data_IF_398552094461
#
_entry.id   IF_398552094461
#
_cell.length_a   1.000
_cell.length_b   1.000
_cell.length_c   1.000
_cell.angle_alpha   90.00
_cell.angle_beta   90.00
_cell.angle_gamma   90.00
#
_symmetry.space_group_name_H-M   'P 1'
#
loop_
_entity.id
_entity.type
_entity.pdbx_description
1 polymer ?
#
# COMPACT_ATOMS: atom_id res chain seq x y z
N UNK A 1 14.34 -5.27 9.38
CA UNK A 1 13.23 -5.21 10.71
C UNK A 1 12.96 -4.11 11.49
N UNK A 2 12.36 -3.95 11.94
CA UNK A 2 11.89 -3.18 13.09
C UNK A 2 11.22 -3.39 13.55
N UNK A 3 12.07 -3.10 15.57
CA UNK A 3 11.39 -3.40 16.67
C UNK A 3 10.71 -2.86 17.15
N UNK A 4 9.43 -2.82 17.77
CA UNK A 4 8.46 -2.14 18.41
C UNK A 4 8.63 -1.37 18.80
N UNK A 5 10.26 -0.85 19.60
CA UNK A 5 9.89 0.45 20.37
C UNK A 5 10.57 1.52 18.93
N UNK A 6 11.17 1.15 18.31
CA UNK A 6 12.30 1.65 17.03
C UNK A 6 10.24 2.50 16.47
N UNK A 7 9.16 1.45 16.08
CA UNK A 7 7.88 1.73 15.29
C UNK A 7 7.26 2.92 16.05
N UNK A 8 6.83 2.75 17.81
CA UNK A 8 6.45 3.82 18.58
C UNK A 8 7.38 4.92 18.32
N UNK A 9 8.50 5.17 18.09
CA UNK A 9 9.48 6.40 17.78
C UNK A 9 8.85 7.24 16.98
N UNK A 10 9.06 6.43 15.53
CA UNK A 10 8.84 6.68 13.98
C UNK A 10 7.54 6.83 13.86
N UNK A 11 6.84 6.14 14.59
CA UNK A 11 5.01 6.67 14.39
C UNK A 11 4.44 7.66 15.06
N UNK A 12 5.14 7.99 15.90
CA UNK A 12 4.73 8.28 17.47
C UNK A 12 3.74 7.75 18.16
N UNK A 13 3.48 6.94 18.10
CA UNK A 13 2.56 5.97 18.60
C UNK A 13 2.91 5.67 20.06
N UNK A 14 1.64 4.60 20.98
CA UNK A 14 1.86 4.21 22.35
C UNK A 14 2.11 2.15 21.78
N UNK A 15 2.18 1.81 22.94
CA UNK A 15 1.85 0.15 22.42
C UNK A 15 0.84 -0.20 22.53
N UNK A 16 0.09 0.12 23.30
CA UNK A 16 -1.68 0.14 23.49
C UNK A 16 -1.79 0.10 21.83
N UNK A 17 -2.11 1.06 21.55
CA UNK A 17 -2.19 1.39 20.07
C UNK A 17 -1.96 0.39 18.98
N UNK A 18 -0.94 0.21 19.01
CA UNK A 18 0.38 -1.01 17.90
C UNK A 18 -0.78 -2.45 18.26
N UNK A 19 -0.62 -2.78 20.21
CA UNK A 19 -1.51 -4.05 19.46
C UNK A 19 -2.97 -4.39 19.24
N UNK A 20 -3.62 -2.96 19.55
CA UNK A 20 -5.19 -2.72 19.08
C UNK A 20 -5.11 -2.82 17.62
N UNK A 21 -3.80 -2.42 16.99
CA UNK A 21 -4.10 -2.25 15.94
C UNK A 21 -3.24 -3.29 14.90
N UNK A 22 -2.93 -4.66 15.44
CA UNK A 22 -1.91 -5.81 14.88
C UNK A 22 -3.38 -6.28 15.43
N UNK A 23 -4.40 -6.43 16.24
CA UNK A 23 -5.48 -7.17 16.52
C UNK A 23 -6.58 -7.03 15.24
N UNK A 24 -6.51 -5.67 14.65
CA UNK A 24 -7.14 -5.39 14.12
C UNK A 24 -7.32 -5.89 12.20
N UNK A 25 -6.02 -6.13 12.17
CA UNK A 25 -5.39 -6.90 10.98
C UNK A 25 -4.41 -5.32 10.43
N UNK A 26 -4.49 -4.18 10.85
CA UNK A 26 -4.26 -3.33 10.78
C UNK A 26 -2.36 -3.22 10.23
N UNK A 27 -1.83 -3.90 11.01
CA UNK A 27 -0.42 -4.16 11.29
C UNK A 27 -0.30 -5.87 11.30
N UNK A 28 0.92 -6.01 9.98
CA UNK A 28 0.71 -7.26 10.24
C UNK A 28 2.64 -8.13 10.89
N UNK A 29 2.80 -8.15 12.03
CA UNK A 29 4.35 -8.05 12.32
C UNK A 29 4.54 -9.50 11.83
N UNK A 30 5.59 -10.18 11.80
CA UNK A 30 6.52 -11.38 11.57
C UNK A 30 6.18 -12.06 12.60
N UNK A 31 6.62 -11.61 14.04
CA UNK A 31 6.36 -12.46 14.49
C UNK A 31 5.65 -11.92 15.85
N UNK A 32 4.19 -12.60 15.62
CA UNK A 32 3.05 -12.14 16.83
C UNK A 32 2.77 -12.49 18.01
N UNK A 33 3.20 -14.21 17.96
CA UNK A 33 3.14 -15.04 18.80
C UNK A 33 3.38 -14.91 20.08
N UNK A 34 4.71 -14.28 20.11
CA UNK A 34 5.40 -14.18 21.51
C UNK A 34 4.91 -13.10 21.93
N UNK A 35 4.10 -11.96 21.44
CA UNK A 35 3.68 -11.13 22.44
C UNK A 35 3.99 -9.86 22.04
N UNK A 36 3.82 -8.75 21.78
CA UNK A 36 4.31 -7.10 21.44
C UNK A 36 5.77 -7.04 21.67
N UNK A 37 6.59 -7.52 22.59
CA UNK A 37 7.50 -7.00 22.75
C UNK A 37 8.62 -7.81 21.61
N UNK A 38 7.81 -8.69 21.35
CA UNK A 38 8.64 -9.77 20.14
C UNK A 38 7.95 -9.36 18.83
N UNK A 39 7.60 -8.37 18.62
CA UNK A 39 6.96 -7.69 17.16
C UNK A 39 8.37 -7.64 16.41
N UNK A 40 8.19 -7.89 15.24
CA UNK A 40 8.99 -7.41 14.22
C UNK A 40 8.71 -6.92 12.61
N UNK A 41 8.71 -5.63 12.80
CA UNK A 41 7.71 -4.75 11.80
C UNK A 41 8.40 -4.67 10.21
N UNK A 42 7.90 -4.34 9.62
CA UNK A 42 8.96 -4.06 8.31
C UNK A 42 8.90 -2.53 8.03
N UNK A 43 9.26 -1.87 7.22
CA UNK A 43 8.94 -0.35 6.87
C UNK A 43 7.68 -0.26 6.44
N UNK A 44 6.97 -0.90 5.50
CA UNK A 44 5.48 -0.84 5.41
C UNK A 44 4.60 -0.71 6.32
N UNK A 45 4.99 -1.48 7.93
CA UNK A 45 4.59 -1.50 8.58
C UNK A 45 4.35 -0.20 9.27
N UNK A 46 5.37 0.45 9.38
CA UNK A 46 5.97 1.92 10.38
C UNK A 46 5.32 3.08 9.33
N UNK A 47 4.85 2.91 7.59
CA UNK A 47 4.24 3.99 7.53
C UNK A 47 3.10 3.30 7.47
N UNK A 48 2.66 2.28 7.61
CA UNK A 48 1.59 2.15 7.96
C UNK A 48 0.51 2.76 9.02
N UNK A 49 1.34 2.60 10.02
CA UNK A 49 1.29 3.00 11.50
C UNK A 49 0.99 4.67 11.28
N UNK A 50 2.58 5.25 10.70
CA UNK A 50 2.08 6.30 10.43
C UNK A 50 0.82 7.13 9.74
N UNK A 51 0.38 6.23 9.19
CA UNK A 51 -1.09 7.22 8.28
C UNK A 51 -2.26 6.75 9.12
N UNK A 52 -2.41 5.50 9.93
CA UNK A 52 -3.05 5.47 10.95
C UNK A 52 -3.26 6.51 11.83
N UNK A 53 -1.82 6.95 12.52
CA UNK A 53 -1.95 8.13 13.41
C UNK A 53 -2.46 8.85 13.01
N UNK A 54 -2.45 9.08 11.20
CA UNK A 54 -2.53 10.58 10.66
C UNK A 54 -3.92 11.07 10.51
N UNK A 55 -4.11 9.94 10.10
CA UNK A 55 -6.05 9.89 10.40
C UNK A 55 -6.42 9.79 11.30
N UNK A 56 -6.31 9.07 12.38
CA UNK A 56 -7.12 9.21 13.54
C UNK A 56 -7.11 10.53 14.25
N UNK A 57 -6.07 11.16 14.77
CA UNK A 57 -5.41 12.19 15.25
C UNK A 57 -5.47 13.38 14.63
N UNK A 58 -4.84 13.31 13.46
CA UNK A 58 -5.34 15.02 12.76
C UNK A 58 -6.54 15.08 11.70
N UNK A 59 -7.18 13.88 11.14
CA UNK A 59 -8.17 13.89 10.15
C UNK A 59 -9.20 13.67 10.99
N UNK A 60 -9.25 12.98 12.56
CA UNK A 60 -10.19 12.72 12.84
C UNK A 60 -11.04 11.30 12.22
N UNK A 61 -10.79 10.37 11.92
CA UNK A 61 -11.12 9.22 11.12
C UNK A 61 -11.57 8.66 11.89
N UNK A 62 -12.75 7.95 12.38
CA UNK A 62 -13.20 7.26 13.18
C UNK A 62 -12.90 5.49 12.81
N UNK A 63 -12.63 4.51 13.44
CA UNK A 63 -12.09 2.80 13.04
C UNK A 63 -12.19 2.68 12.25
N UNK A 64 -13.81 2.50 11.34
CA UNK A 64 -13.98 1.77 10.37
C UNK A 64 -13.83 3.04 9.39
N UNK A 65 -13.70 4.18 8.60
CA UNK A 65 -12.81 5.03 8.05
C UNK A 65 -11.58 4.58 7.73
N UNK A 66 -10.96 4.63 9.19
CA UNK A 66 -9.64 3.31 8.83
C UNK A 66 -9.77 2.48 8.23
N UNK A 67 -10.10 1.51 8.43
CA UNK A 67 -10.03 0.38 8.15
C UNK A 67 -10.83 0.50 6.72
N UNK A 68 -11.38 1.51 5.89
CA UNK A 68 -11.81 1.38 4.30
C UNK A 68 -10.58 2.37 3.88
N UNK A 69 -10.02 2.88 4.32
CA UNK A 69 -8.41 3.68 3.77
C UNK A 69 -7.60 2.64 3.46
N UNK A 70 -7.21 1.87 4.92
CA UNK A 70 -6.62 0.44 4.38
C UNK A 70 -6.66 -0.16 3.93
N UNK A 71 -7.53 -0.53 3.36
CA UNK A 71 -8.14 -1.73 2.17
C UNK A 71 -7.91 -0.94 0.86
N UNK A 72 -8.25 0.32 0.77
CA UNK A 72 -7.66 0.91 -0.49
C UNK A 72 -6.37 1.23 -1.05
N UNK A 73 -5.53 1.30 -0.05
CA UNK A 73 -4.06 1.02 0.46
C UNK A 73 -3.55 -0.04 -0.26
N UNK A 74 -3.90 -1.07 0.39
CA UNK A 74 -4.32 -2.61 -0.10
C UNK A 74 -4.27 -2.85 -2.00
N UNK A 75 -5.26 -2.64 -2.21
CA UNK A 75 -5.50 -2.10 -3.44
C UNK A 75 -4.77 -1.67 -4.23
N UNK A 76 -4.27 -0.51 -3.72
CA UNK A 76 -3.75 0.79 -4.72
C UNK A 76 -2.11 -0.11 -5.40
N UNK A 77 -1.54 -1.17 -3.81
CA UNK A 77 -0.18 -1.31 -3.48
C UNK A 77 -0.66 -2.54 -4.54
N UNK A 78 -1.32 -3.72 -4.37
CA UNK A 78 -1.82 -4.56 -4.90
C UNK A 78 -1.98 -4.35 -6.64
N UNK A 79 -2.46 -3.32 -7.12
CA UNK A 79 -2.70 -2.67 -8.95
C UNK A 79 -1.07 -2.45 -9.14
N UNK A 80 0.01 -1.92 -7.95
CA UNK A 80 1.30 -1.50 -8.24
C UNK A 80 1.88 -2.62 -9.02
N UNK A 81 1.88 -3.35 -7.99
CA UNK A 81 2.50 -4.62 -8.09
C UNK A 81 2.29 -5.63 -9.09
N UNK A 82 0.73 -5.73 -9.24
CA UNK A 82 0.49 -5.99 -10.83
C UNK A 82 1.29 -5.29 -11.92
N UNK A 83 0.91 -3.74 -12.25
CA UNK A 83 1.35 -3.50 -12.91
C UNK A 83 3.20 -3.55 -12.97
N UNK A 84 3.71 -3.70 -11.93
CA UNK A 84 5.34 -3.76 -12.32
C UNK A 84 5.72 -5.81 -12.41
N UNK A 85 4.73 -6.72 -12.05
CA UNK A 85 5.09 -7.62 -12.52
C UNK A 85 4.81 -7.97 -14.01
N UNK A 86 3.44 -7.15 -14.44
CA UNK A 86 3.64 -7.53 -15.92
C UNK A 86 4.48 -6.38 -17.38
N UNK A 87 4.66 -5.61 -16.09
CA UNK A 87 6.13 -4.67 -17.46
C UNK A 87 7.06 -4.96 -17.02
N UNK A 88 7.89 -6.02 -15.96
CA UNK A 88 8.82 -7.23 -16.07
C UNK A 88 8.67 -8.22 -17.09
N UNK A 89 7.15 -9.03 -17.36
CA UNK A 89 7.71 -9.89 -18.07
C UNK A 89 7.06 -9.65 -19.34
N UNK A 90 6.87 -8.01 -19.66
CA UNK A 90 6.83 -7.40 -21.23
C UNK A 90 8.48 -7.38 -21.41
N UNK A 91 9.31 -6.64 -20.61
CA UNK A 91 10.62 -6.52 -20.63
C UNK A 91 11.55 -7.63 -21.14
N UNK A 92 10.99 -9.09 -20.01
CA UNK A 92 11.38 -10.13 -20.59
C UNK A 92 11.20 -10.56 -21.65
N UNK A 93 10.72 -10.11 -22.78
CA UNK A 93 10.76 -10.94 -24.20
C UNK A 93 11.79 -10.29 -24.63
N UNK A 94 11.73 -11.35 -25.98
CA UNK A 94 12.93 -11.38 -26.21
C UNK A 94 12.19 -9.67 -27.93
N UNK A 95 13.67 -9.42 -28.28
CA UNK A 95 13.41 -8.33 -29.78
C UNK A 95 12.70 -9.03 -30.50
N UNK A 96 11.90 -8.71 -31.35
CA UNK A 96 10.70 -8.08 -31.63
C UNK A 96 10.02 -7.76 -31.01
N UNK A 97 9.48 -8.81 -30.14
CA UNK A 97 8.33 -9.32 -29.69
C UNK A 97 7.98 -8.16 -28.63
N UNK A 98 8.72 -7.88 -27.86
CA UNK A 98 8.97 -6.89 -26.94
C UNK A 98 8.31 -5.27 -27.36
N UNK A 99 8.88 -4.86 -28.34
CA UNK A 99 8.72 -3.77 -28.76
C UNK A 99 7.31 -3.71 -29.81
N UNK A 100 6.79 -4.65 -30.31
CA UNK A 100 5.21 -4.87 -30.35
C UNK A 100 4.66 -5.01 -29.59
N UNK A 101 4.47 -5.52 -28.21
CA UNK A 101 4.14 -5.48 -26.89
C UNK A 101 3.62 -3.94 -26.70
N UNK A 102 4.84 -3.43 -25.98
CA UNK A 102 5.12 -2.07 -25.97
C UNK A 102 4.17 -1.19 -26.97
N UNK A 103 4.15 -1.22 -28.13
CA UNK A 103 3.44 -0.38 -28.82
C UNK A 103 2.19 -0.60 -28.76
N UNK A 104 1.70 -1.90 -29.03
CA UNK A 104 0.59 -2.30 -28.64
C UNK A 104 -0.23 -1.47 -26.77
N UNK A 105 0.61 -2.01 -26.53
CA UNK A 105 -0.13 -1.31 -24.82
C UNK A 105 0.03 0.31 -24.92
N UNK A 106 0.73 0.72 -25.72
CA UNK A 106 1.28 2.47 -26.22
C UNK A 106 -0.40 3.04 -26.99
N UNK A 107 -0.97 2.35 -27.95
CA UNK A 107 -1.73 2.68 -28.50
C UNK A 107 -3.30 2.10 -27.60
N UNK A 108 -3.12 1.35 -26.51
CA UNK A 108 -4.54 1.16 -25.98
C UNK A 108 -4.75 2.30 -25.06
N UNK A 109 -3.43 2.83 -24.25
CA UNK A 109 -3.37 3.74 -23.22
C UNK A 109 -3.97 5.12 -24.15
N UNK A 110 -3.36 5.43 -25.60
CA UNK A 110 -3.88 6.08 -26.30
C UNK A 110 -5.33 6.48 -26.58
N UNK A 111 -6.00 5.27 -26.86
CA UNK A 111 -7.14 4.92 -27.28
C UNK A 111 -7.91 4.87 -25.69
N UNK A 112 -8.00 4.62 -24.79
CA UNK A 112 -8.39 4.77 -23.54
C UNK A 112 -8.39 6.46 -23.18
N UNK A 113 -7.28 6.97 -23.33
CA UNK A 113 -6.67 8.81 -23.14
C UNK A 113 -8.00 9.65 -24.09
N UNK A 114 -8.33 8.99 -25.22
CA UNK A 114 -9.38 9.54 -26.45
C UNK A 114 -11.03 9.35 -25.97
N UNK A 115 -11.42 8.15 -25.41
CA UNK A 115 -12.74 7.37 -24.80
C UNK A 115 -12.88 8.82 -23.39
N UNK A 116 -12.02 9.17 -23.09
CA UNK A 116 -12.47 10.02 -21.82
C UNK A 116 -13.29 11.25 -21.82
N UNK A 117 -14.73 11.35 -21.35
CA UNK A 117 -15.35 12.41 -21.74
C UNK A 117 -14.94 13.89 -21.82
N UNK A 118 -15.26 14.63 -22.76
CA UNK A 118 -14.76 15.91 -22.45
C UNK A 118 -15.37 17.00 -21.66
N UNK A 119 -15.00 18.11 -21.01
CA UNK A 119 -16.15 18.73 -19.85
C UNK A 119 -16.13 18.24 -18.66
N UNK A 120 -15.37 17.01 -17.92
CA UNK A 120 -15.85 16.22 -17.30
C UNK A 120 -14.53 17.16 -15.92
N UNK A 121 -14.85 18.32 -15.61
CA UNK A 121 -13.87 19.31 -14.57
C UNK A 121 -14.83 19.81 -13.43
N UNK A 122 -14.24 19.13 -12.61
CA UNK A 122 -15.53 19.81 -11.66
C UNK A 122 -14.58 20.33 -10.87
#
# INVERSE_FOLDING_TARGET
MVEIHELLLRARVDVTSVETWVEAGWLVPDTREAGAAAYAFSDVDVARACLIRDLREDLGVNDEGVAVVLGLVDQVHGLRMALHHLASAVHALPEPVRREAIDALRAAARGTEADVPAGRTE
#
